data_IF_175373383317
#
_entry.id   IF_175373383317
#
_cell.length_a   1.000
_cell.length_b   1.000
_cell.length_c   1.000
_cell.angle_alpha   90.00
_cell.angle_beta   90.00
_cell.angle_gamma   90.00
#
_symmetry.space_group_name_H-M   'P 1'
#
loop_
_entity.id
_entity.type
_entity.pdbx_description
1 polymer ?
#
# COMPACT_ATOMS: atom_id res chain seq x y z
N UNK A 1 17.60 -2.19 2.47
CA UNK A 1 18.52 -2.48 1.12
C UNK A 1 18.99 -3.68 1.56
N UNK A 2 18.74 -4.44 0.41
CA UNK A 2 19.34 -6.33 0.15
C UNK A 2 20.73 -6.25 0.20
N UNK A 3 21.29 -6.95 1.04
CA UNK A 3 23.32 -7.71 0.69
C UNK A 3 22.96 -7.93 -0.29
N UNK A 4 24.48 -8.31 -0.82
CA UNK A 4 24.76 -8.97 -2.24
C UNK A 4 24.60 -10.56 -1.93
N UNK A 5 24.69 -11.00 -0.56
CA UNK A 5 24.40 -12.51 -0.85
C UNK A 5 22.85 -12.48 -0.46
N UNK A 6 21.98 -12.05 0.16
CA UNK A 6 20.75 -11.93 0.08
C UNK A 6 20.18 -12.11 -1.28
N UNK A 7 20.43 -10.81 -2.28
CA UNK A 7 20.42 -10.87 -3.79
C UNK A 7 20.70 -12.12 -4.68
N UNK A 8 21.75 -12.35 -4.05
CA UNK A 8 22.30 -13.90 -4.52
C UNK A 8 21.31 -15.05 -3.93
N UNK A 9 20.91 -15.52 -3.32
CA UNK A 9 19.93 -15.99 -2.85
C UNK A 9 18.76 -16.13 -3.25
N UNK A 10 18.33 -15.04 -3.19
CA UNK A 10 16.73 -14.35 -3.91
C UNK A 10 17.01 -14.91 -5.65
N UNK A 11 18.15 -14.86 -6.69
CA UNK A 11 18.21 -15.23 -8.02
C UNK A 11 17.75 -16.78 -8.08
N UNK A 12 17.81 -17.97 -6.94
CA UNK A 12 17.78 -18.89 -7.00
C UNK A 12 16.27 -19.45 -6.85
N UNK A 13 15.59 -18.57 -6.52
CA UNK A 13 13.89 -18.49 -6.12
C UNK A 13 13.02 -17.88 -7.52
N UNK A 14 14.12 -16.98 -8.74
CA UNK A 14 13.58 -16.27 -9.59
C UNK A 14 12.94 -17.55 -10.32
N UNK A 15 13.40 -18.80 -10.93
CA UNK A 15 12.45 -19.63 -11.59
C UNK A 15 11.02 -19.91 -11.55
N UNK A 16 11.24 -19.77 -9.98
CA UNK A 16 9.61 -19.95 -9.00
C UNK A 16 8.74 -18.84 -9.18
N UNK A 17 9.33 -17.66 -9.05
CA UNK A 17 8.34 -16.71 -9.22
C UNK A 17 8.18 -16.32 -10.95
N UNK A 18 9.09 -16.61 -11.56
CA UNK A 18 8.23 -16.87 -12.87
C UNK A 18 7.53 -17.49 -13.19
N UNK A 19 7.42 -19.01 -12.66
CA UNK A 19 6.41 -19.84 -13.07
C UNK A 19 4.89 -19.09 -12.32
N UNK A 20 4.91 -18.50 -11.08
CA UNK A 20 3.85 -18.33 -10.22
C UNK A 20 2.99 -16.72 -11.02
N UNK A 21 4.55 -16.28 -11.98
CA UNK A 21 3.70 -14.73 -12.82
C UNK A 21 3.82 -15.06 -14.12
N UNK A 22 3.68 -16.52 -14.66
CA UNK A 22 3.54 -16.66 -16.26
C UNK A 22 3.04 -15.85 -17.06
N UNK A 23 2.94 -15.51 -18.21
CA UNK A 23 1.92 -14.82 -18.93
C UNK A 23 1.29 -16.01 -19.81
N UNK A 24 0.07 -16.35 -19.27
CA UNK A 24 -0.38 -17.83 -19.89
C UNK A 24 -1.77 -17.73 -18.80
N UNK A 25 -3.01 -18.27 -19.42
CA UNK A 25 -4.17 -18.17 -18.92
C UNK A 25 -4.17 -19.80 -17.59
N UNK A 26 -3.06 -20.48 -17.48
CA UNK A 26 -2.90 -21.09 -16.29
C UNK A 26 -3.06 -20.46 -14.88
N UNK A 27 -3.96 -20.97 -14.07
CA UNK A 27 -3.71 -19.86 -12.75
C UNK A 27 -2.63 -20.43 -11.86
N UNK A 28 -1.89 -19.59 -11.42
CA UNK A 28 -1.01 -20.00 -10.67
C UNK A 28 -1.34 -21.08 -9.51
N UNK A 29 -0.36 -22.62 -9.53
CA UNK A 29 -0.51 -23.64 -8.51
C UNK A 29 -0.06 -23.19 -7.34
N UNK A 30 -1.53 -23.77 -6.50
CA UNK A 30 -1.34 -23.39 -5.00
C UNK A 30 -0.07 -23.45 -4.14
N UNK A 31 0.86 -24.21 -4.04
CA UNK A 31 2.00 -24.64 -3.47
C UNK A 31 2.88 -23.19 -3.40
N UNK A 32 2.62 -22.78 -5.06
CA UNK A 32 3.70 -21.86 -5.18
C UNK A 32 3.36 -19.87 -3.99
N UNK A 33 2.14 -20.28 -3.81
CA UNK A 33 1.67 -19.10 -2.65
C UNK A 33 2.61 -19.39 -1.50
N UNK A 34 2.57 -20.52 -0.81
CA UNK A 34 3.07 -21.29 0.41
C UNK A 34 4.08 -20.95 0.00
N UNK A 35 5.06 -20.86 -0.94
CA UNK A 35 6.52 -21.15 -1.02
C UNK A 35 7.08 -19.49 -1.49
N UNK A 36 6.69 -18.76 -1.92
CA UNK A 36 6.56 -17.22 -2.01
C UNK A 36 6.26 -16.69 -0.69
N UNK A 37 5.51 -16.92 0.17
CA UNK A 37 5.28 -16.75 1.47
C UNK A 37 6.44 -16.86 2.35
N UNK A 38 7.30 -18.30 2.00
CA UNK A 38 8.63 -18.00 2.87
C UNK A 38 9.05 -17.48 2.65
N UNK A 39 9.34 -17.00 1.30
CA UNK A 39 10.98 -16.37 1.10
C UNK A 39 10.83 -14.67 1.33
N UNK A 40 9.64 -14.51 1.55
CA UNK A 40 9.08 -13.44 2.59
C UNK A 40 9.71 -13.48 3.70
N UNK A 41 9.75 -14.09 4.59
CA UNK A 41 9.91 -14.68 6.04
C UNK A 41 11.94 -14.68 5.90
N UNK A 42 12.36 -15.13 5.00
CA UNK A 42 13.74 -15.55 4.77
C UNK A 42 14.83 -14.68 5.37
N UNK A 43 14.59 -13.43 4.97
CA UNK A 43 15.58 -12.42 5.31
C UNK A 43 14.34 -10.96 5.01
N UNK A 44 15.06 -9.97 5.77
CA UNK A 44 14.25 -8.69 5.08
C UNK A 44 14.94 -8.03 3.68
N UNK A 45 16.14 -8.78 3.29
CA UNK A 45 16.42 -8.55 1.95
C UNK A 45 16.05 -9.31 1.42
N UNK A 46 15.81 -10.66 1.05
CA UNK A 46 15.15 -11.27 0.27
C UNK A 46 13.30 -11.10 0.03
N UNK A 47 12.81 -10.40 1.36
CA UNK A 47 11.34 -9.67 1.53
C UNK A 47 11.28 -8.53 0.20
N UNK A 48 12.63 -7.75 0.74
CA UNK A 48 12.69 -6.82 -0.28
C UNK A 48 12.55 -6.87 -1.94
N UNK A 49 13.86 -7.84 -2.29
CA UNK A 49 13.93 -8.08 -3.41
C UNK A 49 12.45 -9.10 -3.92
N UNK A 50 11.88 -9.91 -3.16
CA UNK A 50 10.75 -10.10 -3.56
C UNK A 50 8.69 -9.19 -4.17
N UNK A 51 9.51 -8.12 -3.17
CA UNK A 51 8.29 -7.03 -3.11
C UNK A 51 8.88 -6.40 -5.13
N UNK A 52 10.10 -5.87 -4.76
CA UNK A 52 10.84 -5.48 -6.42
C UNK A 52 10.41 -6.23 -7.64
N UNK A 53 10.90 -7.29 -7.43
CA UNK A 53 10.34 -8.29 -8.46
C UNK A 53 8.47 -8.71 -8.72
N UNK A 54 8.03 -8.59 -7.85
CA UNK A 54 6.58 -8.70 -7.90
C UNK A 54 5.99 -7.23 -8.49
N UNK A 55 6.48 -6.05 -7.94
CA UNK A 55 6.27 -4.52 -7.91
C UNK A 55 6.22 -4.37 -9.61
N UNK A 56 7.64 -5.01 -10.55
CA UNK A 56 7.90 -4.98 -11.92
C UNK A 56 6.81 -5.45 -12.65
N UNK A 57 6.61 -7.11 -12.08
CA UNK A 57 5.94 -7.92 -13.14
C UNK A 57 4.26 -7.16 -12.99
N UNK A 58 3.73 -6.68 -11.85
CA UNK A 58 2.43 -5.65 -12.36
C UNK A 58 2.41 -4.77 -12.80
N UNK A 59 3.86 -4.38 -13.18
CA UNK A 59 4.07 -3.20 -14.23
C UNK A 59 3.82 -3.72 -15.72
N UNK A 60 3.69 -5.25 -16.20
CA UNK A 60 3.74 -5.32 -17.67
C UNK A 60 2.47 -5.49 -18.29
N UNK A 61 2.46 -5.16 -18.99
CA UNK A 61 0.90 -4.61 -20.07
C UNK A 61 -0.11 -6.32 -20.44
N UNK A 62 -0.02 -6.60 -19.41
CA UNK A 62 -0.91 -8.56 -19.55
C UNK A 62 -1.88 -8.31 -18.49
N UNK A 63 -2.89 -8.45 -18.66
CA UNK A 63 -4.12 -8.64 -17.28
C UNK A 63 -3.58 -10.38 -16.48
N UNK A 64 -3.46 -10.57 -17.48
CA UNK A 64 -2.67 -12.36 -16.54
C UNK A 64 -1.95 -12.19 -15.58
N UNK A 65 -0.46 -11.85 -15.69
CA UNK A 65 0.68 -11.20 -14.96
C UNK A 65 -0.06 -10.30 -14.07
N UNK A 66 -1.14 -9.43 -14.33
CA UNK A 66 -1.15 -8.53 -13.44
C UNK A 66 -2.19 -9.01 -12.03
N UNK A 67 -2.85 -10.08 -12.51
CA UNK A 67 -4.22 -10.70 -11.87
C UNK A 67 -3.15 -11.91 -10.92
N UNK A 68 -2.19 -12.71 -11.79
CA UNK A 68 -1.45 -13.62 -11.01
C UNK A 68 -0.75 -12.60 -9.54
N UNK A 69 -0.09 -11.60 -9.78
CA UNK A 69 1.08 -10.79 -8.97
C UNK A 69 -0.08 -10.48 -7.84
N UNK A 70 -1.40 -9.83 -8.25
CA UNK A 70 -2.25 -9.88 -7.23
C UNK A 70 -2.70 -10.59 -6.25
N UNK A 71 -3.25 -11.72 -7.12
CA UNK A 71 -3.35 -12.78 -6.01
C UNK A 71 -2.42 -13.19 -4.77
N UNK A 72 -0.85 -12.99 -5.62
CA UNK A 72 0.21 -13.07 -4.56
C UNK A 72 0.03 -12.22 -3.65
N UNK A 73 -0.13 -10.92 -3.69
CA UNK A 73 -0.24 -9.95 -2.60
C UNK A 73 -1.36 -10.08 -1.96
N UNK A 74 -2.48 -10.57 -2.19
CA UNK A 74 -3.56 -10.94 -1.31
C UNK A 74 -3.30 -12.36 -0.12
N UNK A 75 -2.25 -13.49 -0.93
CA UNK A 75 -1.81 -14.15 -0.40
C UNK A 75 -0.94 -13.65 0.90
N UNK A 76 0.13 -12.83 0.48
CA UNK A 76 0.56 -12.12 1.25
C UNK A 76 0.04 -11.48 2.52
N UNK A 77 -0.88 -10.66 2.28
CA UNK A 77 -1.46 -10.30 3.34
C UNK A 77 -1.55 -10.63 4.61
N UNK A 78 -1.70 -12.18 4.33
CA UNK A 78 -2.00 -12.92 5.51
C UNK A 78 -0.88 -13.88 5.84
N UNK A 79 0.35 -13.75 5.03
CA UNK A 79 1.05 -14.85 5.27
C UNK A 79 2.52 -14.35 5.45
N UNK A 80 2.41 -12.94 4.77
CA UNK A 80 4.13 -12.29 4.70
C UNK A 80 4.53 -11.95 5.71
N UNK A 81 5.87 -11.66 6.14
CA UNK A 81 6.43 -11.39 6.85
C UNK A 81 6.12 -9.59 7.37
N UNK A 82 5.93 -9.18 8.02
CA UNK A 82 5.80 -7.25 8.58
C UNK A 82 6.75 -6.59 8.15
N UNK A 83 7.88 -6.82 7.53
CA UNK A 83 8.42 -5.82 6.68
C UNK A 83 7.86 -6.02 5.46
N UNK A 84 8.04 -7.06 5.08
CA UNK A 84 7.40 -7.00 3.40
C UNK A 84 6.00 -6.47 3.56
N UNK A 85 5.00 -6.35 4.61
CA UNK A 85 3.84 -5.28 4.32
C UNK A 85 4.05 -4.09 4.64
N UNK A 86 5.07 -3.83 5.48
CA UNK A 86 5.05 -2.70 5.44
C UNK A 86 5.89 -2.36 4.20
N UNK A 87 6.67 -2.45 3.56
CA UNK A 87 6.98 -2.00 2.27
C UNK A 87 6.44 -2.10 1.38
N UNK A 88 4.89 -3.11 1.35
CA UNK A 88 4.03 -3.14 0.39
C UNK A 88 3.25 -1.94 0.49
N UNK A 89 3.32 -1.23 2.30
CA UNK A 89 2.04 -0.04 2.18
C UNK A 89 2.48 1.17 1.73
N UNK A 90 3.98 0.93 1.99
CA UNK A 90 4.91 2.16 1.22
C UNK A 90 4.87 2.41 -0.50
N UNK A 91 4.52 1.32 -0.96
CA UNK A 91 4.60 1.37 -2.65
C UNK A 91 3.15 0.89 -2.57
N UNK A 92 2.16 1.45 -1.99
CA UNK A 92 0.80 1.14 -2.60
C UNK A 92 0.04 1.81 -3.71
N UNK A 93 0.79 3.06 -4.06
CA UNK A 93 0.70 3.83 -5.50
C UNK A 93 0.57 2.15 -6.57
N UNK A 94 1.17 1.85 -6.93
CA UNK A 94 1.16 0.24 -7.76
C UNK A 94 -0.75 -0.35 -7.93
N UNK A 95 -0.49 -0.03 -6.42
CA UNK A 95 -1.77 -1.11 -6.03
C UNK A 95 -2.99 -0.37 -6.52
N UNK A 96 -2.79 1.19 -6.16
CA UNK A 96 -3.81 1.90 -6.63
C UNK A 96 -3.88 2.17 -8.46
N UNK A 97 -2.85 1.62 -8.88
CA UNK A 97 -2.42 2.22 -10.43
C UNK A 97 -3.60 1.11 -11.10
N UNK A 98 -2.82 -0.44 -10.63
CA UNK A 98 -3.60 -1.54 -10.99
C UNK A 98 -5.67 -1.43 -10.29
N UNK A 99 -6.01 -0.84 -9.64
CA UNK A 99 -7.31 -0.09 -9.37
C UNK A 99 -7.92 -0.29 -10.37
N UNK A 100 -7.53 1.05 -11.17
CA UNK A 100 -7.94 1.95 -12.14
C UNK A 100 -7.91 1.40 -13.37
N UNK A 101 -6.89 0.25 -13.40
CA UNK A 101 -6.13 -0.33 -14.90
C UNK A 101 -7.18 -0.68 -15.81
N UNK A 102 -7.37 -0.24 -17.24
CA UNK A 102 -8.02 -0.46 -18.26
C UNK A 102 -7.00 -0.04 -19.45
N UNK A 103 -8.12 -0.83 -20.95
CA UNK A 103 -7.50 -0.70 -21.73
C UNK A 103 -8.57 -1.20 -23.09
N UNK A 104 -8.31 -1.21 -24.08
CA UNK A 104 -9.41 -2.42 -25.48
C UNK A 104 -10.38 -3.00 -25.02
N UNK A 105 -11.36 -3.34 -25.09
CA UNK A 105 -11.89 -4.68 -25.02
C UNK A 105 -11.19 -6.16 -25.57
N UNK A 106 -11.12 -6.41 -25.01
CA UNK A 106 -10.60 -8.25 -25.83
C UNK A 106 -11.84 -8.88 -26.59
N UNK A 107 -11.27 -9.51 -27.61
CA UNK A 107 -11.92 -9.79 -28.87
C UNK A 107 -13.27 -10.87 -28.30
N UNK A 108 -12.48 -11.64 -27.28
CA UNK A 108 -13.40 -13.13 -26.92
C UNK A 108 -13.83 -12.81 -25.34
N UNK A 109 -13.17 -12.02 -24.32
CA UNK A 109 -13.65 -11.54 -23.02
C UNK A 109 -14.10 -10.41 -22.63
N UNK A 110 -13.92 -9.35 -23.96
CA UNK A 110 -14.71 -8.19 -23.67
C UNK A 110 -13.71 -6.97 -22.53
N UNK A 111 -14.63 -6.77 -21.34
CA UNK A 111 -13.44 -6.25 -20.02
C UNK A 111 -13.42 -6.54 -19.13
N UNK A 112 -14.11 -8.31 -19.14
CA UNK A 112 -13.79 -8.94 -17.92
C UNK A 112 -12.37 -9.31 -17.36
N UNK A 113 -11.41 -9.02 -18.18
CA UNK A 113 -10.10 -9.45 -17.43
C UNK A 113 -9.79 -8.19 -16.79
N UNK A 114 -9.72 -6.63 -17.64
CA UNK A 114 -9.49 -5.59 -17.08
C UNK A 114 -10.56 -5.56 -15.41
N UNK A 115 -11.49 -5.78 -15.10
CA UNK A 115 -12.27 -6.01 -14.41
C UNK A 115 -11.43 -6.97 -13.17
N UNK A 116 -11.33 -7.89 -13.38
CA UNK A 116 -10.87 -9.10 -12.70
C UNK A 116 -9.73 -8.08 -12.05
N UNK A 117 -8.75 -7.78 -12.85
CA UNK A 117 -7.34 -6.85 -12.43
C UNK A 117 -8.02 -6.04 -11.65
N UNK A 118 -8.77 -5.18 -11.80
CA UNK A 118 -9.52 -3.74 -10.63
C UNK A 118 -9.92 -4.84 -9.49
N UNK A 119 -10.93 -5.40 -9.44
CA UNK A 119 -11.46 -6.02 -8.65
C UNK A 119 -9.99 -6.35 -7.72
N UNK A 120 -9.41 -7.40 -8.01
CA UNK A 120 -8.09 -7.91 -7.28
C UNK A 120 -7.52 -7.15 -6.03
N UNK A 121 -6.98 -5.56 -7.07
CA UNK A 121 -6.13 -5.01 -6.39
C UNK A 121 -6.85 -4.01 -5.51
N UNK A 122 -8.60 -4.00 -5.64
CA UNK A 122 -9.41 -3.54 -4.65
C UNK A 122 -9.15 -4.11 -3.12
N UNK A 123 -9.52 -5.71 -3.69
CA UNK A 123 -9.27 -6.64 -2.38
C UNK A 123 -7.73 -6.49 -1.61
N UNK A 124 -6.64 -6.51 -2.52
CA UNK A 124 -5.48 -5.90 -1.93
C UNK A 124 -5.15 -4.94 -0.67
N UNK A 125 -5.37 -3.58 -1.59
CA UNK A 125 -5.81 -2.27 -0.62
C UNK A 125 -7.09 -2.81 0.65
N UNK A 126 -8.04 -3.42 0.16
CA UNK A 126 -8.96 -3.64 1.62
C UNK A 126 -8.11 -4.28 2.73
N UNK A 127 -7.58 -5.32 2.31
CA UNK A 127 -6.68 -5.91 3.26
C UNK A 127 -5.57 -5.47 3.85
N UNK A 128 -4.99 -4.67 2.94
CA UNK A 128 -3.54 -4.08 3.58
C UNK A 128 -3.81 -2.81 4.73
N UNK A 129 -5.13 -1.93 4.39
CA UNK A 129 -5.49 -0.87 5.07
C UNK A 129 -6.81 -1.04 6.47
N UNK A 130 -7.45 -2.80 5.95
CA UNK A 130 -8.62 -2.72 6.84
C UNK A 130 -7.85 -3.06 8.38
N UNK A 131 -6.63 -3.55 8.31
CA UNK A 131 -5.95 -4.75 9.38
C UNK A 131 -5.55 -3.45 10.81
N UNK A 132 -4.94 -2.71 10.20
CA UNK A 132 -4.37 -1.47 10.96
C UNK A 132 -5.29 -1.05 12.88
N UNK A 133 -6.58 -1.69 12.79
CA UNK A 133 -7.39 -1.51 13.51
C UNK A 133 -7.75 -2.65 14.95
N UNK A 134 -7.18 -3.90 14.32
CA UNK A 134 -7.17 -5.66 15.19
C UNK A 134 -5.87 -5.52 15.65
N UNK A 135 -5.11 -5.10 15.79
CA UNK A 135 -4.05 -5.89 16.40
C UNK A 135 -3.96 -5.55 18.07
N UNK A 136 -5.18 -5.96 18.74
CA UNK A 136 -5.33 -6.62 19.60
C UNK A 136 -5.16 -8.03 19.90
N UNK A 137 -4.13 -8.68 20.52
CA UNK A 137 -4.06 -9.93 21.05
C UNK A 137 -4.54 -11.65 20.08
N UNK A 138 -3.51 -11.60 19.75
CA UNK A 138 -3.41 -13.24 19.80
C UNK A 138 -4.02 -14.30 20.89
N UNK A 139 -4.54 -14.15 21.47
CA UNK A 139 -5.76 -15.56 22.32
C UNK A 139 -5.64 -16.73 21.95
N UNK A 140 -4.37 -17.29 22.36
CA UNK A 140 -3.98 -18.56 22.50
C UNK A 140 -5.40 -18.93 22.63
N UNK A 141 -5.99 -20.06 21.81
CA UNK A 141 -7.14 -21.22 22.67
C UNK A 141 -6.47 -21.81 23.97
N UNK A 142 -7.32 -21.52 25.29
CA UNK A 142 -7.25 -22.25 26.20
C UNK A 142 -6.66 -23.65 25.84
N UNK A 143 -5.96 -24.65 26.43
CA UNK A 143 -5.45 -25.97 26.38
C UNK A 143 -6.71 -26.82 27.42
N UNK A 144 -8.23 -27.31 26.78
CA UNK A 144 -8.47 -27.95 27.62
C UNK A 144 -8.24 -29.62 28.24
N UNK A 145 -7.70 -29.19 29.29
CA UNK A 145 -7.77 -30.79 29.61
C UNK A 145 -9.38 -31.96 29.79
N UNK A 146 -8.93 -33.00 29.46
CA UNK A 146 -10.12 -33.97 29.81
C UNK A 146 -10.49 -34.19 31.04
N UNK A 147 -11.92 -34.12 31.19
CA UNK A 147 -12.17 -34.00 32.53
C UNK A 147 -12.23 -35.42 33.14
N UNK A 148 -11.71 -35.82 34.46
CA UNK A 148 -11.76 -36.74 35.30
C UNK A 148 -12.48 -37.18 35.72
N UNK A 149 -13.27 -38.87 35.94
CA UNK A 149 -14.01 -39.77 36.08
C UNK A 149 -14.31 -39.33 37.63
N UNK A 150 -15.48 -39.00 38.01
CA UNK A 150 -15.87 -38.64 39.44
C UNK A 150 -17.29 -38.72 39.80
N UNK A 151 -18.05 -39.69 40.70
CA UNK A 151 -19.16 -39.24 41.32
C UNK A 151 -19.35 -39.21 42.48
N UNK A 152 -20.52 -38.48 42.65
CA UNK A 152 -20.37 -38.10 43.93
C UNK A 152 -22.04 -36.95 44.03
N UNK A 153 -22.76 -37.66 44.55
CA UNK A 153 -23.67 -36.11 44.38
C UNK A 153 -23.74 -35.88 46.29
N UNK A 154 -23.88 -34.36 46.23
CA UNK A 154 -24.30 -33.47 47.05
C UNK A 154 -24.77 -32.30 46.52
N UNK A 155 -25.73 -31.59 48.03
CA UNK A 155 -26.82 -30.98 47.92
C UNK A 155 -26.08 -29.26 48.22
N UNK A 156 -26.95 -28.19 47.57
CA UNK A 156 -26.48 -27.37 48.38
C UNK A 156 -25.66 -26.18 48.28
N UNK A 157 -25.39 -24.99 47.55
CA UNK A 157 -26.05 -23.63 48.10
C UNK A 157 -26.35 -22.70 47.12
N UNK A 158 -27.52 -22.06 46.87
CA UNK A 158 -27.70 -20.80 46.32
C UNK A 158 -27.18 -19.49 47.01
N UNK A 159 -26.37 -18.81 46.39
CA UNK A 159 -25.44 -17.48 46.36
C UNK A 159 -25.90 -16.70 45.04
N UNK A 160 -26.78 -15.96 45.11
CA UNK A 160 -27.40 -14.75 45.60
C UNK A 160 -27.13 -13.22 45.12
N UNK A 161 -27.90 -13.16 44.21
CA UNK A 161 -27.90 -11.76 43.36
C UNK A 161 -27.51 -10.52 44.34
N UNK A 162 -26.76 -9.86 44.10
CA UNK A 162 -26.17 -8.00 43.86
C UNK A 162 -25.30 -7.14 43.27
N UNK A 163 -25.73 -6.36 43.14
CA UNK A 163 -24.71 -5.12 42.32
C UNK A 163 -25.26 -4.67 40.92
N UNK A 164 -26.30 -4.21 41.41
CA UNK A 164 -26.80 -2.42 41.03
C UNK A 164 -26.25 -1.16 42.22
N UNK A 165 -24.81 -0.76 41.59
CA UNK A 165 -24.22 0.38 41.99
C UNK A 165 -24.56 1.57 41.41
N UNK A 166 -25.29 2.35 41.91
CA UNK A 166 -25.61 3.48 41.68
C UNK A 166 -25.23 4.55 43.22
N UNK A 167 -24.25 5.27 43.23
CA UNK A 167 -23.74 6.40 44.01
C UNK A 167 -24.31 7.78 44.03
N UNK A 168 -25.00 8.55 44.43
CA UNK A 168 -25.05 9.92 44.20
C UNK A 168 -24.53 10.68 45.06
N UNK A 169 -23.30 11.41 44.57
CA UNK A 169 -23.41 12.71 45.60
C UNK A 169 -22.04 13.44 46.27
N UNK A 170 -21.41 13.87 45.20
CA UNK A 170 -20.69 14.71 46.11
C UNK A 170 -20.31 16.27 44.93
N UNK A 171 -21.22 17.51 45.33
CA UNK A 171 -20.30 18.34 44.85
C UNK A 171 -19.21 18.39 45.08
N UNK A 172 -18.24 19.15 44.99
CA UNK A 172 -17.17 20.26 45.13
C UNK A 172 -17.32 21.23 44.23
N UNK A 173 -17.32 22.73 44.77
CA UNK A 173 -17.04 24.09 44.00
C UNK A 173 -15.76 24.08 43.29
N UNK A 174 -15.75 25.21 42.41
CA UNK A 174 -14.72 26.20 41.93
C UNK A 174 -13.43 25.53 41.10
N UNK A 175 -13.13 26.37 39.75
CA UNK A 175 -12.02 26.41 39.29
C UNK A 175 -11.87 25.63 38.29
N UNK A 176 -12.92 25.94 37.12
CA UNK A 176 -12.70 25.06 36.09
C UNK A 176 -12.22 26.10 34.64
N UNK A 177 -10.76 26.43 35.14
CA UNK A 177 -10.37 27.17 33.50
C UNK A 177 -10.03 25.80 32.43
N UNK A 178 -11.13 26.20 31.67
CA UNK A 178 -12.44 25.25 30.58
C UNK A 178 -10.93 25.00 29.51
N UNK A 179 -10.87 23.56 29.34
CA UNK A 179 -9.75 23.05 28.40
C UNK A 179 -10.18 23.94 27.09
N UNK A 180 -10.98 24.44 26.79
CA UNK A 180 -11.49 25.76 25.87
C UNK A 180 -10.65 26.59 25.90
N UNK A 181 -10.71 27.12 26.88
CA UNK A 181 -9.95 28.83 27.08
C UNK A 181 -8.39 28.52 26.58
N UNK A 182 -8.06 27.24 27.28
CA UNK A 182 -6.48 26.86 26.98
C UNK A 182 -6.05 26.17 24.78
N UNK A 183 -6.95 25.84 24.75
CA UNK A 183 -6.97 25.86 22.82
C UNK A 183 -7.64 27.14 22.49
N UNK A 184 -8.66 28.24 22.98
CA UNK A 184 -8.62 29.16 22.44
C UNK A 184 -7.17 30.43 22.31
N UNK A 185 -6.81 30.29 23.68
CA UNK A 185 -4.99 30.39 23.95
C UNK A 185 -4.31 30.24 23.24
N UNK A 186 -4.04 29.00 22.50
CA UNK A 186 -2.87 28.42 21.47
C UNK A 186 -3.06 29.21 20.68
N UNK A 187 -4.58 28.96 20.38
CA UNK A 187 -4.64 29.66 18.76
C UNK A 187 -4.37 30.81 18.47
N UNK A 188 -4.36 32.19 19.76
CA UNK A 188 -4.09 33.19 18.92
C UNK A 188 -2.15 33.27 19.40
N UNK A 189 -1.29 32.38 20.22
CA UNK A 189 -0.55 32.27 19.96
C UNK A 189 0.30 32.11 18.39
N UNK A 190 -0.73 31.10 17.78
CA UNK A 190 -0.20 30.87 16.63
C UNK A 190 -0.81 31.94 15.48
N UNK A 191 -1.66 32.37 15.42
CA UNK A 191 -2.14 33.42 14.75
C UNK A 191 -1.10 34.57 14.72
N UNK A 192 -0.54 35.13 15.59
CA UNK A 192 0.10 36.45 16.13
C UNK A 192 1.55 35.91 15.22
N UNK A 193 1.89 34.60 15.23
CA UNK A 193 3.15 33.84 14.77
C UNK A 193 2.79 34.00 12.85
N UNK A 194 2.20 34.03 12.49
CA UNK A 194 1.91 33.72 10.82
C UNK A 194 1.20 35.02 10.28
N UNK A 195 1.17 35.75 10.48
CA UNK A 195 0.77 36.95 9.89
C UNK A 195 2.26 37.73 9.29
N UNK A 196 2.29 37.98 7.97
CA UNK A 196 3.14 38.92 7.71
C UNK A 196 2.98 40.10 7.96
N UNK A 197 4.38 40.58 7.97
CA UNK A 197 4.66 41.91 8.30
C UNK A 197 4.24 43.13 7.15
N UNK A 198 3.43 44.02 7.80
CA UNK A 198 2.59 44.70 7.28
C UNK A 198 3.95 46.06 6.53
N UNK A 199 3.74 45.96 5.25
CA UNK A 199 4.27 46.92 4.12
C UNK A 199 4.53 48.32 4.59
N UNK A 200 5.91 48.30 4.56
CA UNK A 200 6.60 49.82 5.15
C UNK A 200 6.67 50.43 3.27
N UNK A 201 6.26 51.33 2.92
CA UNK A 201 6.48 52.16 1.97
C UNK A 201 7.78 52.40 1.74
N UNK A 202 8.69 51.55 0.72
CA UNK A 202 10.18 52.00 -0.01
C UNK A 202 10.71 51.44 -0.28
N UNK A 203 10.85 50.48 -1.75
CA UNK A 203 11.78 50.60 -2.87
C UNK A 203 11.52 49.68 -4.24
N UNK A 204 11.22 50.65 -4.78
CA UNK A 204 10.70 50.12 -6.58
C UNK A 204 11.39 49.35 -7.18
N UNK A 205 11.09 47.84 -6.82
CA UNK A 205 11.55 46.89 -7.32
C UNK A 205 11.05 46.74 -8.53
N UNK A 206 11.41 46.63 -9.94
CA UNK A 206 10.87 46.81 -11.41
C UNK A 206 10.16 45.44 -11.70
N UNK A 207 8.94 45.99 -12.23
CA UNK A 207 7.78 44.59 -12.99
C UNK A 207 8.45 44.25 -13.71
N UNK A 208 8.65 42.95 -13.22
CA UNK A 208 9.19 41.53 -14.37
C UNK A 208 8.04 41.36 -15.26
N UNK A 209 7.80 41.79 -16.37
CA UNK A 209 6.85 41.89 -16.96
C UNK A 209 7.42 40.56 -17.91
N UNK A 210 6.79 39.07 -17.81
CA UNK A 210 7.21 37.80 -18.73
C UNK A 210 6.62 38.37 -19.90
N UNK A 211 7.29 38.75 -21.20
CA UNK A 211 7.21 39.02 -22.29
C UNK A 211 7.68 37.82 -23.08
N UNK A 212 6.79 37.07 -23.82
CA UNK A 212 6.85 35.57 -24.26
C UNK A 212 7.94 35.94 -25.85
N UNK A 213 9.30 35.33 -25.63
CA UNK A 213 10.15 35.89 -26.68
C UNK A 213 9.50 34.83 -27.47
N UNK A 214 9.20 35.44 -28.88
CA UNK A 214 8.57 34.02 -30.33
C UNK A 214 10.58 33.89 -31.10
N UNK A 215 10.49 32.31 -31.53
CA UNK A 215 11.38 31.83 -31.80
C UNK A 215 11.74 32.64 -33.15
N UNK A 216 13.26 32.94 -33.67
CA UNK A 216 13.13 33.36 -35.16
C UNK A 216 12.93 32.47 -36.06
N UNK A 217 11.95 33.31 -36.93
CA UNK A 217 12.38 32.38 -38.29
C UNK A 217 13.45 32.28 -39.24
N UNK A 218 14.56 31.82 -38.88
CA UNK A 218 15.06 31.20 -39.56
C UNK A 218 14.71 30.42 -40.73
N UNK A 219 15.11 30.95 -42.24
CA UNK A 219 14.87 29.73 -43.27
C UNK A 219 15.70 29.10 -43.47
N UNK A 220 15.11 27.45 -43.20
CA UNK A 220 15.05 26.00 -43.35
C UNK A 220 16.33 26.35 -44.73
N UNK A 221 17.38 26.19 -44.51
CA UNK A 221 18.12 26.26 -45.70
C UNK A 221 18.59 24.88 -45.60
N UNK A 222 17.16 24.05 -46.63
CA UNK A 222 17.23 22.68 -46.89
C UNK A 222 18.32 22.31 -47.57
N UNK A 223 19.06 21.34 -46.96
CA UNK A 223 20.10 20.53 -47.51
C UNK A 223 19.60 19.73 -48.53
N UNK A 224 20.00 20.24 -50.10
CA UNK A 224 19.80 19.35 -51.47
C UNK A 224 20.38 18.29 -51.46
N UNK A 225 19.23 16.98 -51.39
CA UNK A 225 19.65 15.77 -51.64
C UNK A 225 20.51 15.77 -53.05
N UNK A 226 21.86 15.18 -53.18
CA UNK A 226 22.82 15.47 -54.74
C UNK A 226 22.15 14.45 -55.01
N UNK A 227 21.02 13.86 -56.24
CA UNK A 227 21.36 12.95 -57.25
C UNK A 227 21.56 14.14 -58.46
N UNK A 228 22.02 12.53 -59.62
CA UNK A 228 22.57 13.32 -60.84
C UNK A 228 24.04 13.38 -60.82
N UNK A 229 24.31 12.71 -61.72
CA UNK A 229 24.08 12.59 -63.41
C UNK A 229 24.94 11.02 -64.03
N UNK A 230 24.72 10.54 -64.79
CA UNK A 230 25.72 9.39 -65.73
C UNK A 230 26.71 9.47 -65.80
N UNK A 231 27.13 8.20 -66.89
CA UNK A 231 27.43 7.72 -68.03
C UNK A 231 29.41 7.59 -67.87
N UNK A 232 29.89 6.79 -68.84
CA UNK A 232 29.13 6.06 -69.96
C UNK A 232 29.18 4.94 -70.62
N UNK A 233 29.38 4.22 -71.39
CA UNK A 233 29.15 2.55 -72.35
C UNK A 233 30.46 1.42 -71.66
#
# INVERSE_FOLDING_TARGET
MATFMERFAFLQKVPTLMKATADDETPCPGYLFQDIGKISHESSGCGQCLLEYLLERLQVESCQVKIKVLKIFVHLCGHGSNHFLTELRRNSTFIQQASVYSGPPDPIHGTALYQKVRNTAQEVARLLFTDTISTKGSVSPPNLAPPTMGMGSATAHRSGMQGFGYSPGKQATAGGDSLLDKIQKAAELVASTVLPPTEHQGIRLHDNYYRAVAAPSAPIEVAVPACADNLPC
#
